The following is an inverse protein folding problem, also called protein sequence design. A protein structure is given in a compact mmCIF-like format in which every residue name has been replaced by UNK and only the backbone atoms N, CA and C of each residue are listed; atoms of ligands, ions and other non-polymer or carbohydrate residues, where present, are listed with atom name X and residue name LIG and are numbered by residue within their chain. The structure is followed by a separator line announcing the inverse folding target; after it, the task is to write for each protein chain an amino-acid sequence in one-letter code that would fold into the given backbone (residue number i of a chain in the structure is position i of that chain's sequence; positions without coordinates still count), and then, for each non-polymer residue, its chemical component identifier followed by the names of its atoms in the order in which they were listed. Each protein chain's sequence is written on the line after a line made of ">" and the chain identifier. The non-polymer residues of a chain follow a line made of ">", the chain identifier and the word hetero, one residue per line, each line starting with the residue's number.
data_IF_581666892992
#
_entry.id   IF_581666892992
#
_cell.length_a   1.000
_cell.length_b   1.000
_cell.length_c   1.000
_cell.angle_alpha   90.00
_cell.angle_beta   90.00
_cell.angle_gamma   90.00
#
_symmetry.space_group_name_H-M   'P 1'
#
loop_
_entity.id
_entity.type
_entity.pdbx_description
1 polymer ?
#
# COMPACT_ATOMS: atom_id res chain seq x y z
N UNK A 1 41.24 0.83 -10.69
CA UNK A 1 40.23 1.71 -10.95
C UNK A 1 39.13 0.91 -10.69
N UNK A 2 38.48 1.47 -9.72
CA UNK A 2 37.30 0.46 -9.56
C UNK A 2 36.14 1.41 -10.19
N UNK A 3 35.50 0.35 -10.62
CA UNK A 3 34.50 0.37 -11.77
C UNK A 3 33.37 0.64 -10.33
N UNK A 4 33.22 2.06 -10.01
CA UNK A 4 32.03 2.07 -9.26
C UNK A 4 30.63 2.41 -10.00
N UNK A 5 29.96 0.59 -9.98
CA UNK A 5 28.20 0.64 -10.48
C UNK A 5 27.68 2.00 -10.24
N UNK A 6 28.04 2.64 -10.73
CA UNK A 6 26.39 3.76 -10.38
C UNK A 6 25.00 3.21 -10.53
N UNK A 7 24.60 2.84 -9.18
CA UNK A 7 23.37 2.31 -9.37
C UNK A 7 22.21 3.78 -9.49
N UNK A 8 21.26 3.87 -9.94
CA UNK A 8 20.22 5.10 -9.93
C UNK A 8 18.91 4.76 -10.26
N UNK A 9 18.56 5.53 -10.41
CA UNK A 9 16.55 5.78 -10.17
C UNK A 9 16.43 6.86 -10.47
N UNK A 10 15.42 6.84 -11.68
CA UNK A 10 14.53 7.73 -12.15
C UNK A 10 13.03 7.70 -11.60
N UNK A 11 12.23 9.01 -11.49
CA UNK A 11 11.12 9.17 -11.43
C UNK A 11 10.11 8.98 -12.58
N UNK A 12 8.86 8.94 -12.64
CA UNK A 12 7.93 8.28 -13.66
C UNK A 12 8.02 8.46 -15.22
N UNK A 13 7.94 9.88 -14.56
CA UNK A 13 8.27 10.97 -15.85
C UNK A 13 9.84 11.87 -15.93
N UNK A 14 10.56 10.82 -15.28
CA UNK A 14 12.05 11.22 -15.56
C UNK A 14 12.76 12.70 -15.46
N UNK A 15 11.94 13.28 -14.81
CA UNK A 15 12.68 14.63 -14.82
C UNK A 15 13.21 14.70 -13.09
N UNK A 16 13.50 13.80 -12.66
CA UNK A 16 14.18 13.14 -11.17
C UNK A 16 15.15 12.35 -11.23
N UNK A 17 16.04 12.33 -11.20
CA UNK A 17 17.23 11.16 -11.55
C UNK A 17 18.15 11.13 -9.68
N UNK A 18 17.92 9.80 -9.01
CA UNK A 18 19.06 9.94 -8.47
C UNK A 18 19.88 8.82 -8.64
N UNK A 19 21.57 9.02 -8.46
CA UNK A 19 22.80 8.87 -8.42
C UNK A 19 23.46 8.04 -7.17
N UNK A 20 23.82 6.89 -7.05
CA UNK A 20 24.52 6.42 -5.81
C UNK A 20 26.03 5.82 -5.78
N UNK A 21 26.80 6.65 -5.13
CA UNK A 21 28.28 5.94 -5.07
C UNK A 21 28.52 4.95 -3.63
N UNK A 22 29.04 3.92 -4.23
CA UNK A 22 28.95 2.62 -3.44
C UNK A 22 27.52 1.76 -3.26
N UNK A 23 27.58 0.91 -2.20
CA UNK A 23 26.70 -0.40 -1.74
C UNK A 23 25.94 0.20 -1.21
N UNK A 24 24.38 0.41 -0.82
CA UNK A 24 23.54 0.40 0.08
C UNK A 24 24.18 -0.42 1.82
N UNK A 25 23.81 0.41 3.11
CA UNK A 25 24.10 0.14 3.78
C UNK A 25 22.92 -0.85 4.55
N UNK A 26 22.31 -1.01 3.89
CA UNK A 26 20.80 -1.72 4.43
C UNK A 26 19.65 -1.71 3.29
N UNK A 27 18.53 -3.02 3.54
CA UNK A 27 18.03 -3.14 2.46
C UNK A 27 16.80 -3.61 3.52
N UNK A 28 15.77 -2.44 3.59
CA UNK A 28 14.27 -3.13 4.07
C UNK A 28 13.40 -2.83 4.32
N UNK A 29 12.14 -3.47 4.36
CA UNK A 29 10.47 -3.02 3.74
C UNK A 29 9.97 -2.57 5.60
N UNK A 30 9.60 -1.80 5.45
CA UNK A 30 9.21 -0.82 6.45
C UNK A 30 7.30 -0.98 6.84
N UNK A 31 6.73 -1.56 7.94
CA UNK A 31 5.30 -1.81 7.73
C UNK A 31 4.69 -0.69 8.76
N UNK A 32 5.46 0.48 9.06
CA UNK A 32 4.67 1.01 9.80
C UNK A 32 3.86 1.53 9.50
N UNK A 33 2.45 2.09 10.07
CA UNK A 33 1.19 2.71 9.69
C UNK A 33 1.28 3.98 9.11
N UNK A 34 2.74 4.96 9.42
CA UNK A 34 3.40 6.49 8.27
C UNK A 34 3.81 6.27 6.85
N UNK A 35 4.47 4.85 7.27
CA UNK A 35 4.79 4.20 5.25
C UNK A 35 3.96 3.88 5.19
N UNK A 36 3.12 2.62 5.35
CA UNK A 36 1.52 2.29 4.54
C UNK A 36 0.48 3.55 3.76
N UNK A 37 0.92 4.36 4.88
CA UNK A 37 -0.37 5.65 4.25
C UNK A 37 0.37 6.26 3.57
N UNK A 38 1.71 6.50 3.55
CA UNK A 38 2.13 7.64 2.80
C UNK A 38 2.68 6.75 1.05
N UNK A 39 2.98 5.29 1.27
CA UNK A 39 3.14 4.80 -0.21
C UNK A 39 1.67 4.63 -0.69
N UNK A 40 0.93 4.41 0.49
CA UNK A 40 -0.28 3.69 -0.54
C UNK A 40 -0.54 2.54 -0.82
N UNK A 41 0.68 1.69 -0.36
CA UNK A 41 0.66 0.31 -0.38
C UNK A 41 1.37 -0.61 1.22
N UNK A 42 2.01 -1.73 0.81
CA UNK A 42 2.05 -2.53 1.84
C UNK A 42 2.81 -2.27 2.96
N UNK A 43 4.30 -1.17 2.29
CA UNK A 43 5.45 -0.54 3.04
C UNK A 43 6.04 0.36 2.69
N UNK A 44 7.36 0.94 3.21
CA UNK A 44 8.10 1.59 2.52
C UNK A 44 9.19 0.55 2.01
N UNK A 45 9.70 0.77 1.14
CA UNK A 45 10.80 -0.15 0.70
C UNK A 45 12.18 1.32 1.10
N UNK A 46 12.81 0.55 1.70
CA UNK A 46 14.15 1.48 1.87
C UNK A 46 15.10 1.11 2.15
N UNK A 47 15.98 1.61 0.91
CA UNK A 47 17.30 1.20 0.51
C UNK A 47 18.71 2.29 0.73
N UNK A 48 19.34 1.78 2.34
CA UNK A 48 19.80 2.42 3.08
C UNK A 48 21.19 2.92 2.63
N UNK A 49 21.26 4.16 2.40
CA UNK A 49 22.54 4.43 1.90
C UNK A 49 23.49 5.56 2.74
N UNK A 50 24.63 6.21 3.10
CA UNK A 50 24.78 7.45 3.66
C UNK A 50 24.67 8.83 3.10
N UNK A 51 24.12 9.80 3.70
CA UNK A 51 23.79 11.21 2.74
C UNK A 51 24.79 11.33 1.62
N UNK A 52 26.01 11.51 2.21
CA UNK A 52 27.10 12.10 1.17
C UNK A 52 27.15 11.49 -0.02
N UNK A 53 26.87 10.06 -0.08
CA UNK A 53 26.80 9.30 -0.85
C UNK A 53 25.69 9.61 -2.10
N UNK A 54 24.88 10.02 -1.80
CA UNK A 54 23.56 10.20 -2.65
C UNK A 54 23.16 11.72 -3.58
N UNK A 55 23.00 11.42 -4.59
CA UNK A 55 22.90 12.54 -5.54
C UNK A 55 21.72 13.03 -6.05
N UNK A 56 20.94 13.51 -5.98
CA UNK A 56 19.39 13.77 -6.71
C UNK A 56 19.64 15.16 -7.64
N UNK A 57 18.75 15.03 -8.29
CA UNK A 57 18.54 16.34 -9.53
C UNK A 57 17.04 15.71 -9.67
N UNK A 58 16.75 16.97 -10.13
CA UNK A 58 15.43 17.95 -10.35
C UNK A 58 14.83 18.33 -9.38
N UNK A 59 13.29 18.75 -9.47
CA UNK A 59 12.88 19.12 -8.79
C UNK A 59 11.60 18.34 -7.67
N UNK A 60 11.73 18.61 -6.17
CA UNK A 60 11.37 17.83 -5.37
C UNK A 60 10.29 18.14 -4.33
N UNK A 61 9.03 17.42 -3.75
CA UNK A 61 8.58 18.40 -3.10
C UNK A 61 8.32 17.33 -1.88
N UNK A 62 8.69 17.99 -0.51
CA UNK A 62 9.10 17.66 0.40
C UNK A 62 7.58 17.28 2.05
N UNK A 63 7.76 16.25 2.33
CA UNK A 63 6.95 16.26 3.52
C UNK A 63 7.74 15.52 5.00
N UNK A 64 7.48 16.24 5.74
CA UNK A 64 8.15 15.75 7.24
C UNK A 64 6.90 15.37 8.09
N UNK A 65 7.50 13.87 8.40
CA UNK A 65 6.57 12.87 9.24
C UNK A 65 7.64 12.29 10.49
N UNK A 66 7.66 12.71 11.83
CA UNK A 66 8.63 12.72 12.63
C UNK A 66 9.76 12.69 12.34
N UNK A 67 10.85 12.42 12.61
CA UNK A 67 12.83 12.18 12.20
C UNK A 67 12.46 12.22 10.39
N UNK A 68 11.47 11.89 9.73
CA UNK A 68 11.54 11.27 8.32
C UNK A 68 11.54 12.72 7.02
N UNK A 69 12.33 12.73 6.54
CA UNK A 69 11.46 14.32 5.15
C UNK A 69 11.67 13.52 3.80
N UNK A 70 10.55 13.47 3.98
CA UNK A 70 9.77 12.69 2.73
C UNK A 70 10.02 13.46 1.33
N UNK A 71 10.27 12.75 0.37
CA UNK A 71 10.90 13.79 -0.66
C UNK A 71 10.46 13.07 -2.40
N UNK A 72 9.05 13.80 -2.92
CA UNK A 72 8.65 13.01 -4.08
C UNK A 72 9.03 14.11 -5.02
N UNK A 73 8.67 13.46 -6.26
CA UNK A 73 9.02 14.79 -7.85
C UNK A 73 7.96 15.69 -7.55
N UNK A 74 8.07 16.73 -7.89
CA UNK A 74 7.39 17.74 -7.84
C UNK A 74 6.15 17.81 -9.23
N UNK A 75 6.72 16.69 -10.06
CA UNK A 75 6.27 16.90 -11.28
C UNK A 75 5.17 15.76 -11.46
N UNK A 76 5.66 14.66 -11.27
CA UNK A 76 4.66 13.57 -11.04
C UNK A 76 4.42 12.57 -9.66
N UNK A 77 4.94 13.09 -8.59
CA UNK A 77 4.63 12.83 -7.29
C UNK A 77 5.08 11.49 -7.28
N UNK A 78 6.29 10.71 -8.01
CA UNK A 78 6.46 9.72 -7.98
C UNK A 78 7.57 10.03 -6.55
N UNK A 79 7.88 8.21 -5.80
CA UNK A 79 8.50 8.82 -3.92
C UNK A 79 9.90 8.95 -4.56
N UNK A 80 10.70 9.18 -4.46
CA UNK A 80 12.33 9.34 -5.05
C UNK A 80 13.22 9.24 -3.76
N UNK A 81 12.81 9.26 -2.07
CA UNK A 81 13.71 9.50 -1.45
C UNK A 81 13.13 10.08 -0.17
N UNK A 82 13.80 9.40 1.25
CA UNK A 82 13.65 9.93 2.67
C UNK A 82 14.51 9.97 3.42
N UNK A 83 15.04 11.64 3.79
CA UNK A 83 16.05 11.80 4.58
C UNK A 83 15.87 11.65 5.93
N UNK A 84 16.89 11.10 6.59
CA UNK A 84 17.14 10.97 8.24
C UNK A 84 18.30 12.04 8.65
N UNK A 85 18.17 13.10 8.27
CA UNK A 85 19.57 14.11 8.56
C UNK A 85 19.74 13.97 9.37
N UNK A 86 19.20 13.33 11.41
CA UNK A 86 19.92 13.47 12.36
C UNK A 86 21.02 12.36 12.21
N UNK A 87 20.25 11.41 11.13
CA UNK A 87 21.36 9.97 11.13
C UNK A 87 22.29 10.25 10.26
N UNK A 88 22.36 10.94 9.43
CA UNK A 88 23.14 11.46 8.23
C UNK A 88 22.52 10.16 7.22
N UNK A 89 21.60 10.10 7.03
CA UNK A 89 21.11 8.26 6.02
C UNK A 89 20.03 9.09 5.12
N UNK A 90 20.14 8.51 3.91
CA UNK A 90 19.20 8.82 2.74
C UNK A 90 18.48 7.22 3.22
N UNK A 91 16.93 6.74 2.95
CA UNK A 91 16.19 5.43 2.28
C UNK A 91 15.87 6.18 0.95
N UNK A 92 16.54 5.18 -0.36
CA UNK A 92 15.77 5.12 -1.53
C UNK A 92 14.66 4.73 -1.63
N UNK A 93 13.88 5.20 -2.12
CA UNK A 93 12.34 4.39 -2.76
C UNK A 93 12.50 3.66 -3.92
N UNK A 94 13.14 3.74 -4.56
CA UNK A 94 13.26 3.28 -6.13
C UNK A 94 13.76 2.52 -6.78
N UNK A 95 13.20 1.64 -7.81
CA UNK A 95 13.31 -0.20 -8.19
C UNK A 95 14.59 -0.15 -8.81
N UNK A 96 15.72 -0.89 -8.17
CA UNK A 96 16.16 -1.84 -8.38
C UNK A 96 16.35 -3.12 -8.04
N UNK A 97 16.60 -3.89 -8.56
CA UNK A 97 17.01 -5.68 -7.93
C UNK A 97 17.85 -5.44 -6.44
N UNK A 98 16.76 -5.69 -5.60
CA UNK A 98 17.39 -5.70 -4.45
C UNK A 98 17.74 -7.41 -4.00
N UNK A 99 18.38 -7.17 -2.58
CA UNK A 99 18.45 -8.27 -1.41
C UNK A 99 17.75 -7.85 -0.44
N UNK A 100 16.67 -8.45 0.05
CA UNK A 100 16.07 -7.89 0.88
C UNK A 100 16.77 -8.16 2.06
N UNK A 101 16.95 -7.32 3.48
CA UNK A 101 17.53 -7.76 4.89
C UNK A 101 16.49 -7.84 6.04
N UNK A 102 15.63 -7.37 6.31
CA UNK A 102 14.62 -7.45 7.57
C UNK A 102 13.05 -6.66 6.89
N UNK A 103 12.48 -6.66 7.38
CA UNK A 103 10.97 -6.27 7.96
C UNK A 103 10.98 -5.72 8.69
N UNK A 104 10.54 -4.13 9.02
CA UNK A 104 10.75 -3.82 10.59
C UNK A 104 9.09 -2.76 10.40
N UNK A 105 8.60 -3.45 11.64
CA UNK A 105 7.23 -2.76 12.06
C UNK A 105 6.45 -3.75 11.47
N UNK A 106 6.40 -5.14 11.63
CA UNK A 106 5.45 -6.29 10.74
C UNK A 106 4.57 -6.55 12.35
N UNK A 107 3.78 -6.15 13.03
CA UNK A 107 2.74 -6.32 13.63
C UNK A 107 1.50 -6.65 12.75
N UNK A 108 1.10 -5.89 12.08
CA UNK A 108 -0.14 -6.10 11.41
C UNK A 108 0.53 -5.34 9.51
N UNK A 109 1.20 -6.61 9.26
CA UNK A 109 1.25 -6.54 7.43
C UNK A 109 0.05 -6.81 6.78
N UNK A 110 -0.16 -5.45 5.98
CA UNK A 110 -1.03 -5.76 4.79
C UNK A 110 -1.19 -7.03 3.72
N UNK A 111 0.18 -7.62 4.05
CA UNK A 111 0.17 -8.66 2.81
C UNK A 111 1.30 -9.57 4.16
N UNK A 112 0.56 -10.73 4.16
CA UNK A 112 2.02 -11.72 4.79
C UNK A 112 2.95 -12.31 3.68
N UNK A 113 4.33 -11.66 3.92
CA UNK A 113 5.45 -12.01 3.11
C UNK A 113 5.70 -12.73 3.93
N UNK A 114 5.68 -14.17 3.68
CA UNK A 114 6.52 -15.24 3.89
C UNK A 114 8.10 -15.58 2.92
N UNK A 115 8.67 -14.86 3.67
CA UNK A 115 10.21 -14.65 3.08
C UNK A 115 11.47 -15.12 4.41
N UNK A 116 12.51 -15.32 3.84
CA UNK A 116 13.21 -15.97 4.85
C UNK A 116 13.90 -15.06 6.13
N UNK A 117 13.45 -13.60 5.45
CA UNK A 117 14.44 -12.74 6.40
C UNK A 117 14.25 -12.69 7.72
N UNK A 118 14.52 -11.49 8.46
CA UNK A 118 14.38 -10.97 9.98
C UNK A 118 13.07 -10.43 9.98
N UNK A 119 11.99 -10.34 10.63
CA UNK A 119 11.04 -9.52 10.48
C UNK A 119 10.87 -9.07 12.57
N UNK A 120 10.93 -8.13 12.46
CA UNK A 120 10.87 -7.19 13.59
C UNK A 120 9.42 -6.93 14.22
N UNK A 121 9.34 -6.44 15.13
CA UNK A 121 7.79 -5.99 15.87
C UNK A 121 7.78 -4.46 15.91
N UNK A 122 9.17 -3.84 15.55
CA UNK A 122 9.90 -2.86 15.92
C UNK A 122 10.90 -2.52 15.10
N UNK A 123 12.43 -2.21 15.38
CA UNK A 123 13.27 -1.97 14.85
C UNK A 123 14.39 -3.08 15.91
N UNK A 124 14.84 -3.73 15.01
CA UNK A 124 16.20 -4.46 15.91
C UNK A 124 17.16 -3.53 17.20
N UNK A 125 17.71 -4.30 18.15
CA UNK A 125 18.49 -3.69 18.78
C UNK A 125 19.33 -2.55 18.58
N UNK A 126 20.24 -3.50 17.61
CA UNK A 126 21.48 -2.29 16.81
C UNK A 126 20.79 -1.07 16.42
N UNK A 127 19.84 -1.02 16.06
CA UNK A 127 18.61 0.17 15.69
C UNK A 127 18.21 1.09 16.46
N UNK A 128 18.27 0.62 18.15
CA UNK A 128 17.69 1.22 19.00
C UNK A 128 16.45 0.90 19.12
N UNK A 129 15.86 -0.18 18.39
CA UNK A 129 14.55 -0.71 18.65
C UNK A 129 14.66 -1.92 19.98
N UNK A 130 13.64 -2.67 19.71
CA UNK A 130 13.19 -3.82 21.09
C UNK A 130 13.47 -5.03 20.55
N UNK A 131 14.48 -4.82 19.27
CA UNK A 131 15.07 -6.44 18.74
C UNK A 131 13.73 -7.80 18.72
N UNK A 132 12.69 -7.54 19.02
CA UNK A 132 11.79 -8.52 19.43
C UNK A 132 11.78 -8.87 17.63
N UNK A 133 11.59 -10.19 17.57
CA UNK A 133 10.99 -10.77 16.27
C UNK A 133 8.97 -10.49 16.02
N UNK A 134 8.99 -10.49 15.09
CA UNK A 134 7.77 -10.66 14.99
C UNK A 134 7.18 -11.53 14.30
N UNK A 135 6.06 -12.74 15.00
CA UNK A 135 6.06 -14.28 14.81
C UNK A 135 4.80 -13.84 13.28
N UNK A 136 4.50 -14.56 12.78
CA UNK A 136 3.73 -14.51 11.25
C UNK A 136 2.46 -14.24 11.86
N UNK A 137 1.39 -13.01 11.71
CA UNK A 137 0.08 -12.88 12.10
C UNK A 137 -0.84 -13.24 11.12
N UNK A 138 -1.75 -13.40 10.66
CA UNK A 138 -3.07 -13.82 9.82
C UNK A 138 -3.63 -13.00 10.50
N UNK A 139 -3.87 -11.95 8.99
CA UNK A 139 -4.23 -10.74 8.82
C UNK A 139 -6.02 -11.09 9.19
N UNK A 140 -6.38 -10.44 9.70
CA UNK A 140 -8.10 -10.77 10.42
C UNK A 140 -8.82 -10.18 8.42
N UNK A 141 -9.29 -10.78 7.78
CA UNK A 141 -9.29 -10.49 6.88
C UNK A 141 -11.50 -10.37 7.12
N UNK A 142 -12.11 -9.63 8.38
CA UNK A 142 -13.31 -9.50 8.67
C UNK A 142 -13.50 -8.84 7.00
N UNK A 143 -14.49 -9.20 6.51
CA UNK A 143 -15.36 -8.74 5.12
C UNK A 143 -15.60 -7.86 5.82
N UNK A 144 -14.94 -6.75 6.26
CA UNK A 144 -15.73 -5.32 6.75
C UNK A 144 -16.77 -4.44 5.46
N UNK A 145 -17.77 -4.28 5.22
CA UNK A 145 -18.17 -4.01 4.08
C UNK A 145 -18.26 -2.06 4.15
N UNK A 146 -17.79 -1.62 5.12
CA UNK A 146 -16.83 -0.40 5.45
C UNK A 146 -15.53 -0.05 5.57
N UNK A 147 -14.76 0.73 4.60
CA UNK A 147 -13.39 0.58 4.84
C UNK A 147 -13.31 2.45 5.07
N UNK A 148 -12.74 3.07 5.82
CA UNK A 148 -11.93 4.46 5.77
C UNK A 148 -10.51 4.40 5.99
N UNK A 149 -10.58 5.30 5.51
CA UNK A 149 -8.45 5.69 5.12
C UNK A 149 -8.28 7.31 5.43
N UNK A 150 -6.97 7.08 5.67
CA UNK A 150 -6.30 8.82 5.57
C UNK A 150 -5.24 8.96 4.98
N UNK A 151 -4.59 9.95 4.41
CA UNK A 151 -2.89 10.10 3.93
C UNK A 151 -2.53 10.51 5.52
N UNK A 152 -1.18 10.47 5.86
CA UNK A 152 -0.63 10.16 7.24
C UNK A 152 -0.50 12.07 6.90
N UNK A 153 -0.85 13.22 6.90
CA UNK A 153 -1.17 14.35 7.28
C UNK A 153 -2.81 14.68 7.44
N UNK A 154 -3.10 13.90 7.56
CA UNK A 154 -4.77 14.06 7.83
C UNK A 154 -5.48 15.13 6.90
N UNK A 155 -4.82 15.27 6.08
CA UNK A 155 -5.93 15.54 4.53
C UNK A 155 -6.45 15.46 3.94
N UNK A 156 -6.22 14.29 3.14
CA UNK A 156 -7.07 13.61 2.97
C UNK A 156 -7.50 12.31 3.82
N UNK A 157 -9.19 12.35 3.65
CA UNK A 157 -9.88 11.49 4.13
C UNK A 157 -11.01 10.67 3.05
N UNK A 158 -10.79 9.51 3.32
CA UNK A 158 -11.40 8.35 2.55
C UNK A 158 -12.67 7.55 3.53
N UNK A 159 -13.83 7.51 2.85
CA UNK A 159 -14.76 6.44 2.98
C UNK A 159 -15.44 5.63 2.09
N UNK A 160 -15.92 4.33 2.24
CA UNK A 160 -16.33 3.57 1.18
C UNK A 160 -17.16 1.98 1.55
N UNK A 161 -18.66 2.50 1.40
CA UNK A 161 -19.19 1.56 1.54
C UNK A 161 -19.85 0.59 0.80
N UNK A 162 -18.89 -0.19 0.33
CA UNK A 162 -18.98 -1.50 -0.61
C UNK A 162 -18.30 -2.07 -0.75
N UNK A 163 -18.31 -4.01 -1.28
CA UNK A 163 -17.17 -4.30 -1.40
C UNK A 163 -16.28 -4.50 -2.88
N UNK A 164 -15.24 -4.73 -2.91
CA UNK A 164 -14.40 -4.25 -3.98
C UNK A 164 -14.30 -5.41 -5.13
N UNK A 165 -14.31 -4.55 -5.92
CA UNK A 165 -14.70 -5.06 -7.18
C UNK A 165 -13.79 -6.75 -7.23
N UNK A 166 -11.78 -6.01 -6.98
CA UNK A 166 -11.09 -6.85 -6.92
C UNK A 166 -10.34 -6.38 -6.08
N UNK A 167 -9.01 -7.23 -5.76
CA UNK A 167 -8.27 -6.29 -4.60
C UNK A 167 -6.63 -7.11 -5.27
N UNK A 168 -5.40 -6.52 -5.64
CA UNK A 168 -4.62 -6.52 -6.70
C UNK A 168 -3.32 -6.42 -5.86
N UNK A 169 -2.17 -7.14 -6.01
CA UNK A 169 -0.80 -6.72 -5.77
C UNK A 169 -0.07 -6.44 -7.43
N UNK A 170 -0.13 -5.16 -7.90
CA UNK A 170 0.78 -5.14 -8.56
C UNK A 170 2.55 -4.57 -9.07
N UNK A 171 3.40 -5.49 -9.63
CA UNK A 171 4.57 -5.16 -9.65
C UNK A 171 5.21 -4.72 -10.20
N UNK A 172 4.16 -3.66 -11.46
CA UNK A 172 5.21 -3.21 -12.73
C UNK A 172 5.82 -1.86 -12.32
N UNK A 173 7.35 -1.77 -12.83
CA UNK A 173 8.18 -0.46 -12.68
C UNK A 173 7.33 0.66 -12.14
N UNK A 174 6.57 1.12 -12.64
CA UNK A 174 5.55 2.40 -12.85
C UNK A 174 4.63 2.14 -11.38
N UNK A 175 4.16 1.14 -11.38
CA UNK A 175 3.85 0.95 -9.91
C UNK A 175 4.51 1.02 -8.85
N UNK A 176 5.89 0.35 -9.13
CA UNK A 176 6.65 0.39 -7.79
C UNK A 176 7.56 1.96 -7.52
N UNK A 177 7.35 2.79 -8.49
CA UNK A 177 8.18 4.07 -8.74
C UNK A 177 7.48 5.00 -8.15
N UNK A 178 5.81 4.52 -8.34
CA UNK A 178 4.78 5.44 -7.96
C UNK A 178 4.94 5.46 -6.40
N UNK A 179 4.59 4.25 -5.91
CA UNK A 179 4.47 3.73 -4.71
C UNK A 179 5.89 4.33 -3.62
N UNK A 180 7.21 4.00 -4.19
CA UNK A 180 8.03 3.88 -3.49
C UNK A 180 8.28 2.80 -3.01
N UNK A 181 7.42 1.78 -2.90
CA UNK A 181 7.32 0.64 -2.27
C UNK A 181 7.39 -0.71 -3.22
N UNK A 182 7.90 -2.32 -2.71
CA UNK A 182 7.37 -3.02 -3.59
C UNK A 182 6.97 -3.53 -4.28
N UNK A 183 5.64 -2.47 -4.41
CA UNK A 183 4.26 -3.20 -5.25
C UNK A 183 3.45 -2.01 -4.83
N UNK A 184 2.24 -2.14 -5.98
CA UNK A 184 1.22 -1.46 -5.64
C UNK A 184 -0.10 -2.21 -5.12
N UNK A 185 -0.68 -2.00 -3.82
CA UNK A 185 -1.58 -2.26 -3.82
C UNK A 185 -2.98 -1.88 -3.71
N UNK A 186 -3.53 -2.37 -5.05
CA UNK A 186 -4.55 -1.31 -5.30
C UNK A 186 -6.23 -2.45 -4.76
N UNK A 187 -6.88 -1.36 -4.24
CA UNK A 187 -8.27 -1.86 -3.53
C UNK A 187 -9.03 -1.31 -4.72
N UNK A 188 -9.93 -1.79 -5.73
CA UNK A 188 -10.83 -1.52 -6.69
C UNK A 188 -12.39 -1.35 -6.36
N UNK A 189 -12.85 -0.31 -6.67
CA UNK A 189 -14.25 0.09 -6.07
C UNK A 189 -15.23 0.48 -7.84
N UNK A 190 -16.68 0.51 -8.04
CA UNK A 190 -17.55 1.42 -8.42
C UNK A 190 -16.95 2.51 -8.12
N UNK A 191 -16.34 3.99 -8.50
CA UNK A 191 -16.46 5.13 -8.50
C UNK A 191 -17.13 5.85 -7.77
N UNK A 192 -18.51 5.97 -8.01
CA UNK A 192 -19.78 6.57 -7.23
C UNK A 192 -19.57 5.74 -6.11
N UNK A 193 -19.11 5.09 -5.65
CA UNK A 193 -19.12 3.94 -3.98
C UNK A 193 -17.69 4.84 -3.14
N UNK A 194 -17.50 5.28 -4.18
CA UNK A 194 -15.92 5.79 -3.03
C UNK A 194 -15.95 7.11 -3.01
N UNK A 195 -15.92 8.05 -1.72
CA UNK A 195 -16.03 9.27 -1.22
C UNK A 195 -15.16 9.28 -0.47
N UNK A 196 -13.63 10.51 -1.47
CA UNK A 196 -13.01 11.56 -0.68
C UNK A 196 -12.74 12.49 -0.38
N UNK A 197 -12.36 12.70 1.05
CA UNK A 197 -12.62 14.21 1.59
C UNK A 197 -11.36 15.31 0.84
N UNK A 198 -10.65 16.42 0.73
CA UNK A 198 -9.70 17.19 0.24
C UNK A 198 -9.29 17.01 -0.67
N UNK A 199 -7.66 17.76 -1.13
CA UNK A 199 -7.49 18.52 -2.64
C UNK A 199 -6.22 16.89 -2.99
N UNK A 200 -6.82 16.51 -3.70
CA UNK A 200 -5.65 15.77 -4.69
C UNK A 200 -5.32 16.38 -5.86
N UNK A 201 -4.08 15.57 -6.50
CA UNK A 201 -3.19 16.24 -7.07
C UNK A 201 -3.02 15.02 -8.75
N UNK A 202 -4.21 14.79 -9.21
CA UNK A 202 -4.14 14.24 -10.17
C UNK A 202 -2.64 14.11 -10.74
N UNK A 203 -1.97 12.86 -11.30
CA UNK A 203 -0.39 12.85 -12.01
C UNK A 203 0.06 12.02 -12.97
N UNK A 204 0.04 12.36 -14.09
CA UNK A 204 -0.08 11.98 -15.41
C UNK A 204 0.41 9.74 -15.21
N UNK A 205 0.19 9.64 -16.41
CA UNK A 205 -0.22 8.56 -16.72
C UNK A 205 -0.96 7.17 -15.84
N UNK A 206 -2.42 7.18 -16.41
CA UNK A 206 -2.83 5.82 -15.96
C UNK A 206 -3.75 6.45 -14.65
N UNK A 207 -3.98 7.78 -14.69
CA UNK A 207 -5.33 7.92 -13.39
C UNK A 207 -4.90 8.14 -12.35
N UNK A 208 -3.65 8.30 -12.02
CA UNK A 208 -3.13 8.26 -10.37
C UNK A 208 -3.41 9.83 -9.94
N UNK A 209 -3.68 9.76 -8.61
CA UNK A 209 -3.93 10.68 -7.28
C UNK A 209 -3.18 10.60 -6.21
N UNK A 210 -2.95 12.14 -5.96
CA UNK A 210 -2.02 11.88 -4.40
C UNK A 210 -2.30 13.24 -3.84
N UNK A 211 -2.11 13.08 -2.46
CA UNK A 211 -2.41 13.94 -1.95
C UNK A 211 -1.52 15.60 -1.98
N UNK A 212 -2.13 16.28 -2.16
CA UNK A 212 -1.71 17.58 -2.54
C UNK A 212 -0.55 18.21 -1.67
N UNK A 213 -0.77 17.96 0.15
CA UNK A 213 -0.10 18.26 0.68
C UNK A 213 1.30 17.48 1.32
N UNK A 214 1.27 16.41 1.19
CA UNK A 214 1.89 15.26 1.84
C UNK A 214 2.66 13.85 0.79
N UNK A 215 1.99 14.31 -0.92
CA UNK A 215 2.34 13.55 -1.65
C UNK A 215 1.87 12.11 -1.80
N UNK A 216 1.56 11.51 -0.49
CA UNK A 216 1.31 10.66 -0.29
C UNK A 216 -0.18 9.82 -1.73
N UNK A 217 0.44 8.35 -1.71
CA UNK A 217 -0.91 7.78 -3.03
C UNK A 217 -2.03 7.34 -2.04
N UNK A 218 -2.89 7.82 -2.91
CA UNK A 218 -4.34 7.94 -2.58
C UNK A 218 -5.26 6.96 -3.38
N UNK A 219 -5.17 7.13 -4.99
CA UNK A 219 -6.28 6.69 -5.89
C UNK A 219 -6.10 6.65 -6.99
N UNK A 220 -6.31 5.55 -8.22
CA UNK A 220 -6.19 5.74 -9.11
C UNK A 220 -7.23 5.76 -10.23
N UNK A 221 -7.92 6.23 -10.78
CA UNK A 221 -8.91 6.04 -11.93
C UNK A 221 -8.85 5.32 -12.99
N UNK A 222 -9.39 4.17 -13.08
CA UNK A 222 -8.92 3.38 -14.54
C UNK A 222 -10.35 3.57 -15.30
N UNK A 223 -10.05 4.02 -16.17
CA UNK A 223 -11.10 4.10 -17.48
C UNK A 223 -10.76 3.59 -18.77
N UNK A 224 -11.37 2.10 -18.73
CA UNK A 224 -11.43 1.40 -20.03
C UNK A 224 -12.44 2.43 -21.09
N UNK A 225 -11.65 2.39 -22.49
CA UNK A 225 -11.91 3.75 -23.37
C UNK A 225 -13.12 2.73 -23.82
N UNK A 226 -14.39 3.49 -24.08
CA UNK A 226 -16.13 2.91 -24.24
C UNK A 226 -16.85 3.47 -23.56
N UNK A 227 -18.40 4.28 -24.12
CA UNK A 227 -19.38 4.71 -23.04
C UNK A 227 -20.10 3.15 -22.20
N UNK A 228 -19.73 2.42 -22.22
CA UNK A 228 -19.98 1.43 -21.35
C UNK A 228 -18.75 0.72 -20.78
N UNK A 229 -17.67 1.30 -20.26
CA UNK A 229 -16.35 1.05 -19.51
C UNK A 229 -17.15 1.12 -18.02
N UNK A 230 -16.71 0.16 -17.32
CA UNK A 230 -17.30 0.57 -15.87
C UNK A 230 -16.33 1.56 -15.39
N UNK A 231 -16.95 2.62 -14.34
CA UNK A 231 -16.72 3.84 -13.83
C UNK A 231 -15.88 3.76 -12.80
N UNK A 232 -14.38 2.70 -12.86
CA UNK A 232 -13.79 2.23 -11.61
C UNK A 232 -12.82 3.19 -10.98
N UNK A 233 -12.89 3.12 -9.99
CA UNK A 233 -11.79 3.69 -8.60
C UNK A 233 -10.89 2.82 -8.04
N UNK A 234 -9.69 2.97 -8.49
CA UNK A 234 -8.98 2.00 -6.80
C UNK A 234 -8.88 3.48 -6.26
N UNK A 235 -8.65 2.68 -4.87
CA UNK A 235 -7.77 3.48 -3.23
C UNK A 235 -7.13 2.64 -2.79
N UNK A 236 -5.33 3.17 -2.65
CA UNK A 236 -4.49 2.76 -2.65
C UNK A 236 -5.00 1.83 -1.41
N UNK A 237 -4.72 0.49 -0.88
CA UNK A 237 -4.72 -0.18 0.19
C UNK A 237 -4.46 0.21 1.51
N UNK A 238 -2.81 0.41 1.10
CA UNK A 238 -2.05 1.15 2.47
C UNK A 238 -2.68 2.35 2.89
N UNK A 239 -3.73 3.14 2.95
CA UNK A 239 -4.30 4.16 3.43
C UNK A 239 -5.37 4.03 4.45
N UNK A 240 -6.07 2.73 4.05
CA UNK A 240 -6.94 2.21 4.50
C UNK A 240 -6.92 0.60 5.63
N UNK A 241 -8.18 1.09 6.59
CA UNK A 241 -7.64 1.14 8.15
C UNK A 241 -7.59 -1.27 8.29
N UNK A 242 -8.17 -1.34 6.99
CA UNK A 242 -8.36 -3.17 6.70
C UNK A 242 -8.34 -3.00 5.36
N UNK A 243 -7.43 -3.14 4.63
CA UNK A 243 -8.07 -3.54 3.39
C UNK A 243 -8.37 -4.70 3.18
N UNK A 244 -9.38 -5.27 2.37
CA UNK A 244 -9.67 -6.81 1.78
C UNK A 244 -7.80 -7.74 1.25
N UNK A 245 -8.25 -8.74 1.52
CA UNK A 245 -7.31 -9.59 1.06
C UNK A 245 -6.91 -9.44 -0.30
N UNK A 246 -5.48 -9.80 -0.56
CA UNK A 246 -5.15 -9.39 -1.97
C UNK A 246 -5.51 -10.96 -2.58
N UNK A 247 -5.90 -10.76 -4.01
CA UNK A 247 -7.05 -11.69 -4.77
C UNK A 247 -5.91 -12.40 -6.05
N UNK A 248 -5.04 -11.22 -6.26
CA UNK A 248 -3.75 -11.67 -7.41
C UNK A 248 -2.82 -10.92 -7.38
N UNK A 249 -1.81 -11.00 -8.34
CA UNK A 249 -0.32 -10.35 -8.85
C UNK A 249 -0.56 -10.01 -9.54
N UNK A 250 -0.33 -9.10 -10.57
CA UNK A 250 0.09 -8.85 -11.63
C UNK A 250 1.34 -8.00 -12.07
N UNK A 251 1.85 -8.06 -13.14
CA UNK A 251 3.40 -7.98 -13.65
C UNK A 251 3.94 -8.31 -12.60
N UNK A 252 4.05 -9.68 -12.12
CA UNK A 252 4.77 -10.39 -11.39
C UNK A 252 6.35 -11.24 -12.06
N UNK A 253 6.64 -10.79 -13.62
CA UNK A 253 7.74 -10.99 -14.18
C UNK A 253 8.33 -9.62 -14.09
N UNK A 254 7.70 -8.37 -13.64
CA UNK A 254 8.87 -7.19 -12.79
C UNK A 254 8.93 -7.33 -11.23
N UNK A 255 9.14 -8.05 -10.95
CA UNK A 255 8.66 -8.14 -9.21
C UNK A 255 10.45 -7.67 -8.77
N UNK A 256 10.85 -7.27 -7.72
CA UNK A 256 12.26 -7.39 -6.94
C UNK A 256 11.76 -7.76 -5.64
N UNK A 257 10.55 -7.99 -5.39
CA UNK A 257 10.50 -9.06 -3.91
C UNK A 257 10.01 -10.40 -4.18
N UNK A 258 10.30 -12.04 -4.32
CA UNK A 258 9.32 -12.77 -3.82
C UNK A 258 8.19 -12.82 -2.98
N UNK A 259 7.27 -13.07 -3.64
CA UNK A 259 5.96 -12.89 -1.87
C UNK A 259 5.41 -14.40 -2.26
N UNK A 260 5.09 -15.35 -1.42
CA UNK A 260 4.70 -16.21 -0.73
C UNK A 260 3.60 -16.30 -0.10
N UNK A 261 2.32 -16.29 -0.67
CA UNK A 261 0.97 -15.78 0.02
C UNK A 261 -0.16 -16.43 -0.41
N UNK A 262 0.19 -17.33 -1.30
CA UNK A 262 -0.93 -18.38 -1.98
C UNK A 262 -2.07 -17.50 -2.94
N UNK A 263 -1.72 -16.54 -3.43
CA UNK A 263 -2.40 -15.75 -4.60
C UNK A 263 -1.89 -16.23 -6.05
N UNK A 264 -2.29 -15.89 -6.95
CA UNK A 264 -2.07 -16.34 -7.78
C UNK A 264 -1.31 -15.30 -8.68
N UNK A 265 -0.55 -15.69 -9.17
CA UNK A 265 1.37 -15.14 -9.90
C UNK A 265 0.84 -14.25 -11.64
N UNK A 266 0.39 -13.45 -12.31
CA UNK A 266 -0.18 -13.14 -13.03
C UNK A 266 1.76 -13.09 -14.11
N UNK A 267 2.37 -13.31 -15.23
CA UNK A 267 3.68 -12.86 -16.05
C UNK A 267 3.10 -11.20 -15.75
N UNK A 268 1.98 -11.00 -16.57
CA UNK A 268 1.46 -9.33 -16.44
C UNK A 268 0.14 -9.38 -16.57
N UNK A 269 -0.83 -9.56 -17.27
CA UNK A 269 -2.12 -9.67 -16.87
C UNK A 269 -3.19 -10.63 -17.24
N UNK A 270 -4.36 -10.95 -17.10
CA UNK A 270 -4.77 -11.82 -16.93
C UNK A 270 -5.35 -11.57 -18.39
N UNK A 271 -5.80 -12.55 -19.00
CA UNK A 271 -6.25 -12.69 -20.20
C UNK A 271 -7.74 -11.59 -20.85
N UNK A 272 -8.75 -11.25 -20.51
CA UNK A 272 -9.84 -10.91 -20.26
C UNK A 272 -9.38 -9.22 -19.76
N UNK A 273 -8.37 -9.30 -19.49
CA UNK A 273 -8.00 -7.43 -19.26
C UNK A 273 -6.62 -7.39 -20.12
N UNK A 274 -6.20 -8.23 -21.40
CA UNK A 274 -5.47 -7.92 -22.59
C UNK A 274 -4.23 -8.39 -22.32
N UNK A 275 -3.78 -9.28 -21.23
CA UNK A 275 -2.45 -9.71 -21.07
C UNK A 275 -2.29 -11.28 -21.75
N UNK A 276 -1.53 -12.16 -20.97
CA UNK A 276 -0.76 -13.17 -21.39
C UNK A 276 -1.88 -14.47 -20.94
N UNK A 277 -2.32 -13.91 -19.66
CA UNK A 277 -3.13 -14.73 -18.52
C UNK A 277 -2.12 -15.86 -18.05
N UNK A 278 -0.44 -16.21 -18.49
CA UNK A 278 0.17 -16.34 -18.17
C UNK A 278 0.79 -16.81 -16.46
N UNK A 279 0.83 -17.79 -15.83
CA UNK A 279 0.84 -17.72 -14.22
C UNK A 279 2.61 -18.30 -14.02
N UNK A 280 2.97 -17.53 -13.10
CA UNK A 280 4.73 -17.58 -13.19
C UNK A 280 5.07 -17.99 -11.76
N UNK A 281 4.19 -18.98 -11.14
CA UNK A 281 4.28 -19.83 -10.10
C UNK A 281 3.09 -20.64 -9.37
N UNK A 282 3.24 -21.89 -8.68
CA UNK A 282 2.72 -22.55 -8.52
C UNK A 282 2.03 -21.68 -6.78
N UNK A 283 1.00 -21.46 -6.81
CA UNK A 283 -0.51 -21.71 -5.44
C UNK A 283 -1.33 -20.67 -6.06
N UNK A 284 -2.42 -22.03 -6.96
CA UNK A 284 -3.72 -21.48 -7.43
C UNK A 284 -4.63 -21.75 -6.14
N UNK A 285 -4.52 -20.77 -5.51
CA UNK A 285 -6.07 -20.89 -4.66
C UNK A 285 -7.42 -21.10 -5.64
N UNK A 286 -8.28 -21.74 -5.74
CA UNK A 286 -9.04 -21.60 -6.51
C UNK A 286 -10.13 -21.14 -5.79
N UNK A 287 -10.34 -19.88 -5.58
CA UNK A 287 -11.41 -19.09 -5.43
C UNK A 287 -11.89 -18.92 -6.24
N UNK A 288 -13.16 -19.23 -6.91
CA UNK A 288 -14.06 -18.16 -8.09
C UNK A 288 -14.82 -17.22 -7.11
N UNK A 289 -14.62 -16.15 -7.17
CA UNK A 289 -15.14 -15.14 -6.88
C UNK A 289 -16.70 -15.41 -7.12
N UNK A 290 -17.31 -16.02 -6.86
CA UNK A 290 -18.77 -16.31 -7.46
C UNK A 290 -19.68 -15.24 -6.42
N UNK A 291 -20.08 -14.15 -7.21
CA UNK A 291 -21.18 -12.73 -6.68
C UNK A 291 -22.17 -13.31 -5.85
N UNK A 292 -22.82 -13.80 -5.15
CA UNK A 292 -23.55 -13.70 -4.37
C UNK A 292 -23.79 -12.53 -3.69
N UNK A 293 -25.07 -11.60 -4.43
CA UNK A 293 -25.51 -10.16 -3.86
C UNK A 293 -26.77 -10.68 -3.65
N UNK A 294 -26.63 -10.90 -1.94
CA UNK A 294 -28.11 -10.64 -1.54
C UNK A 294 -27.43 -11.20 0.26
N UNK A 295 -27.78 -9.81 1.60
CA UNK A 295 -29.10 -9.48 1.66
C UNK A 295 -28.41 -8.05 2.78
N UNK A 296 -30.02 -7.79 2.70
CA UNK A 296 -30.43 -6.88 3.08
C UNK A 296 -30.63 -6.71 5.17
N UNK A 297 -29.85 -5.77 5.62
CA UNK A 297 -29.90 -5.35 7.28
C UNK A 297 -28.88 -6.10 8.21
N UNK A 298 -28.44 -5.90 8.64
CA UNK A 298 -27.08 -5.93 9.89
C UNK A 298 -27.59 -5.51 11.48
N UNK A 299 -27.55 -6.70 12.51
CA UNK A 299 -27.16 -6.19 13.65
C UNK A 299 -27.20 -7.15 14.31
N UNK A 300 -25.80 -7.53 15.04
CA UNK A 300 -25.78 -9.14 15.44
C UNK A 300 -24.22 -9.09 16.62
N UNK A 301 -25.10 -9.82 17.02
CA UNK A 301 -24.27 -10.17 18.37
C UNK A 301 -23.36 -11.39 18.49
N UNK A 302 -22.19 -11.90 19.28
CA UNK A 302 -20.96 -12.89 18.81
C UNK A 302 -20.51 -12.59 19.88
N UNK A 303 -20.44 -14.35 20.34
CA UNK A 303 -19.43 -15.07 21.10
C UNK A 303 -18.43 -16.01 20.91
N UNK A 304 -17.26 -16.03 21.41
CA UNK A 304 -15.80 -16.63 21.12
C UNK A 304 -15.71 -17.81 21.94
N UNK A 305 -15.43 -18.62 21.45
CA UNK A 305 -14.96 -20.11 22.33
C UNK A 305 -13.52 -20.71 21.90
N UNK A 306 -12.58 -20.23 22.10
CA UNK A 306 -11.14 -21.04 20.98
C UNK A 306 -10.94 -19.81 20.22
N UNK A 307 -10.30 -20.75 19.22
CA UNK A 307 -10.19 -19.78 17.67
C UNK A 307 -11.34 -19.50 16.65
N UNK A 308 -12.81 -19.90 17.10
CA UNK A 308 -13.40 -20.11 16.19
C UNK A 308 -14.64 -18.85 16.94
N UNK A 309 -15.22 -17.88 15.83
CA UNK A 309 -16.24 -17.18 16.31
C UNK A 309 -17.23 -17.96 16.01
N UNK A 310 -18.60 -18.23 16.82
CA UNK A 310 -20.45 -18.43 16.38
C UNK A 310 -21.18 -17.05 16.25
N UNK A 311 -21.95 -17.13 15.55
CA UNK A 311 -23.14 -16.17 15.26
C UNK A 311 -24.05 -16.33 16.56
N UNK A 312 -24.69 -15.86 17.32
CA UNK A 312 -25.28 -15.70 18.27
C UNK A 312 -26.61 -15.55 18.39
N UNK A 313 -26.87 -14.33 17.92
CA UNK A 313 -28.41 -13.42 17.53
C UNK A 313 -28.20 -12.45 16.36
N UNK A 314 -29.28 -11.83 15.74
CA UNK A 314 -29.48 -10.89 15.27
C UNK A 314 -30.60 -10.10 15.39
N UNK A 315 -30.20 -8.70 16.09
CA UNK A 315 -31.28 -7.10 16.41
C UNK A 315 -30.85 -5.83 15.93
N UNK A 316 -31.91 -5.70 14.93
CA UNK A 316 -31.86 -4.84 13.67
C UNK A 316 -31.59 -3.30 14.33
N UNK A 317 -31.30 -3.03 15.69
CA UNK A 317 -31.48 -1.75 16.41
C UNK A 317 -30.72 -0.52 16.86
N UNK A 318 -29.42 -0.92 16.46
CA UNK A 318 -28.62 0.40 16.94
C UNK A 318 -27.80 1.58 16.29
N UNK A 319 -27.96 1.55 15.10
CA UNK A 319 -27.12 2.75 14.12
C UNK A 319 -28.56 3.93 14.36
N UNK A 320 -30.06 3.60 14.53
CA UNK A 320 -30.62 5.29 14.23
C UNK A 320 -30.77 5.23 15.75
N UNK A 321 -30.23 4.91 16.82
CA UNK A 321 -30.90 5.19 18.12
C UNK A 321 -30.03 6.22 18.83
N UNK A 322 -28.51 5.70 18.82
CA UNK A 322 -27.23 6.79 18.94
C UNK A 322 -27.35 7.95 18.27
N UNK A 323 -27.01 8.15 17.00
CA UNK A 323 -27.79 9.76 16.62
C UNK A 323 -28.61 10.26 17.31
N UNK A 324 -30.14 9.87 17.26
CA UNK A 324 -31.29 9.91 18.20
C UNK A 324 -30.80 10.71 19.76
N UNK A 325 -30.41 9.76 20.50
CA UNK A 325 -29.96 9.79 21.67
C UNK A 325 -28.64 10.96 21.91
N UNK A 326 -27.70 11.20 20.81
CA UNK A 326 -26.83 12.42 20.90
C UNK A 326 -27.64 13.67 20.68
N UNK A 327 -28.43 13.71 19.94
CA UNK A 327 -29.15 15.09 19.39
C UNK A 327 -30.49 15.30 20.55
N UNK A 328 -30.92 14.78 21.22
CA UNK A 328 -31.93 14.28 22.29
C UNK A 328 -31.76 14.67 24.24
N UNK A 329 -30.14 14.69 23.51
CA UNK A 329 -29.48 15.23 25.07
C UNK A 329 -28.51 16.45 24.93
N UNK A 330 -28.31 16.72 23.60
CA UNK A 330 -28.09 18.27 23.54
C UNK A 330 -26.29 18.16 23.85
N UNK A 331 -25.14 17.87 23.42
CA UNK A 331 -24.13 17.20 23.63
C UNK A 331 -23.22 17.55 22.18
N UNK A 332 -24.17 18.60 21.39
CA UNK A 332 -23.38 19.46 20.70
C UNK A 332 -24.30 20.82 20.63
#
# INVERSE_FOLDING_TARGET
>A
MLLFRLAGCTCICGSCRVTVLGEPLKTTLCHCQDCRRWTGSVGQLAIWHRQDDVLCSGKLVEFVTGARVRKSCARCRSHILTSLPKAGLIELCVASKISLQAHFFYVTPLIDIKDDVPKFVDFPASLGGSGVQAESWEQCTDNLQVFYGSCPCGAIAVSISAEPTTTIFCHCRECRSWTGSCGHLAVVFEASLVQIAGELISVGHGGRRNCAKCSACIASAHSPEGPEAPNLLEVCGGILNAPPRVQAHWKYSERILSIKDGCAKFKDFPKDMGGSGDVLGQEVAPYAVTLFRKDEDLGLEFSFVGRKCRVLKVRRHSLIHAARLALEKGIM
#
